data_IF_304669771457
#
_entry.id   IF_304669771457
#
_cell.length_a   1.000
_cell.length_b   1.000
_cell.length_c   1.000
_cell.angle_alpha   90.00
_cell.angle_beta   90.00
_cell.angle_gamma   90.00
#
_symmetry.space_group_name_H-M   'P 1'
#
loop_
_entity.id
_entity.type
_entity.pdbx_description
1 polymer ?
#
# COMPACT_ATOMS: atom_id res chain seq x y z
N UNK A 1 4.62 17.87 -1.48
CA UNK A 1 4.67 16.34 -1.08
C UNK A 1 3.87 16.39 0.08
N UNK A 2 4.05 16.70 1.50
CA UNK A 2 3.64 16.47 2.64
C UNK A 2 2.09 16.76 2.19
N UNK A 3 1.61 17.51 1.85
CA UNK A 3 0.21 17.97 1.55
C UNK A 3 -0.42 16.49 0.62
N UNK A 4 0.29 15.51 0.31
CA UNK A 4 -0.16 14.16 -0.24
C UNK A 4 -0.26 13.17 0.28
N UNK A 5 0.96 12.50 0.90
CA UNK A 5 2.04 12.01 1.76
C UNK A 5 2.30 12.67 3.05
N UNK A 6 1.52 13.41 3.95
CA UNK A 6 1.87 13.61 5.01
C UNK A 6 1.21 13.23 6.30
N UNK A 7 -0.31 12.46 5.76
CA UNK A 7 -1.06 12.04 6.53
C UNK A 7 -0.66 10.13 6.35
N UNK A 8 -0.75 9.26 8.04
CA UNK A 8 -0.69 8.57 8.41
C UNK A 8 -1.54 7.53 7.15
N UNK A 9 -2.85 7.80 7.00
CA UNK A 9 -3.55 6.65 6.41
C UNK A 9 -3.60 6.85 5.30
N UNK A 10 -3.08 7.68 4.80
CA UNK A 10 -2.82 7.37 3.26
C UNK A 10 -1.67 6.04 2.81
N UNK A 11 -0.26 6.42 3.74
CA UNK A 11 0.97 5.86 3.55
C UNK A 11 -0.21 3.80 4.22
N UNK A 12 -0.57 3.99 5.24
CA UNK A 12 -1.48 2.46 5.55
C UNK A 12 -1.83 2.14 4.57
N UNK A 13 -3.12 2.76 3.46
CA UNK A 13 -3.48 2.54 2.39
C UNK A 13 -2.55 1.93 1.42
N UNK A 14 -1.63 2.74 0.82
CA UNK A 14 -0.98 2.44 -0.31
C UNK A 14 -0.40 0.97 0.46
N UNK A 15 0.49 1.17 1.30
CA UNK A 15 0.85 -0.32 2.20
C UNK A 15 0.26 -1.40 1.95
N UNK A 16 -1.21 -1.26 2.33
CA UNK A 16 -2.22 -2.38 2.27
C UNK A 16 -2.38 -2.54 0.69
N UNK A 17 -2.51 -1.97 -0.64
CA UNK A 17 -2.82 -1.99 -1.35
C UNK A 17 -1.38 -2.92 -2.21
N UNK A 18 0.01 -2.87 -1.89
CA UNK A 18 1.09 -3.29 -1.96
C UNK A 18 0.91 -4.77 -1.67
N UNK A 19 0.36 -4.96 -0.37
CA UNK A 19 0.31 -6.29 0.09
C UNK A 19 -0.77 -7.32 -0.40
N UNK A 20 -1.69 -6.48 -1.71
CA UNK A 20 -2.89 -7.08 -2.08
C UNK A 20 -4.02 -6.81 -1.74
N UNK A 21 -4.25 -5.73 -0.48
CA UNK A 21 -5.75 -5.57 -0.12
C UNK A 21 -6.25 -4.83 -1.49
N UNK A 22 -7.92 -5.49 -1.99
CA UNK A 22 -8.43 -4.32 -3.02
C UNK A 22 -9.58 -3.19 -2.80
N UNK A 23 -10.48 -4.18 -1.87
CA UNK A 23 -11.66 -3.49 -1.69
C UNK A 23 -11.86 -3.01 -0.31
N UNK A 24 -12.65 -2.50 0.15
CA UNK A 24 -13.08 -1.31 1.09
C UNK A 24 -12.98 -2.00 2.71
N UNK A 25 -13.48 -3.54 2.04
CA UNK A 25 -13.83 -4.12 3.66
C UNK A 25 -12.09 -4.74 3.84
N UNK A 26 -11.43 -4.80 3.35
CA UNK A 26 -10.10 -5.30 3.17
C UNK A 26 -9.18 -4.33 3.81
N UNK A 27 -9.20 -2.89 3.46
CA UNK A 27 -8.59 -1.65 4.19
C UNK A 27 -9.67 -1.74 5.61
N UNK A 28 -10.49 -1.80 5.89
CA UNK A 28 -10.94 -1.45 7.24
C UNK A 28 -10.34 -2.52 8.37
N UNK A 29 -9.80 -3.86 7.49
CA UNK A 29 -9.20 -4.99 8.53
C UNK A 29 -7.47 -4.82 9.29
N UNK A 30 -7.51 -3.43 8.79
CA UNK A 30 -6.20 -2.63 8.93
C UNK A 30 -5.62 -2.97 10.48
N UNK A 31 -4.25 -3.75 10.68
CA UNK A 31 -4.42 -3.49 12.56
C UNK A 31 -4.46 -2.04 12.84
N UNK A 32 -4.14 -1.20 11.72
CA UNK A 32 -4.30 0.47 12.81
C UNK A 32 -5.51 0.77 12.91
N UNK A 33 -6.59 -0.06 12.42
CA UNK A 33 -7.92 0.03 12.74
C UNK A 33 -8.73 1.73 11.68
N UNK A 34 -8.70 2.10 10.86
CA UNK A 34 -9.26 3.07 10.12
C UNK A 34 -10.49 3.10 10.18
N UNK A 35 -11.25 4.25 10.79
CA UNK A 35 -12.77 4.52 10.83
C UNK A 35 -13.32 4.52 8.82
N UNK A 36 -14.63 4.30 8.93
CA UNK A 36 -15.28 4.16 7.11
C UNK A 36 -15.10 5.79 6.85
N UNK A 37 -15.34 6.65 7.81
CA UNK A 37 -15.04 8.05 7.63
C UNK A 37 -14.01 8.18 6.88
N UNK A 38 -12.65 7.89 8.12
CA UNK A 38 -11.42 8.50 7.32
C UNK A 38 -11.40 7.67 5.90
N UNK A 39 -11.48 6.37 5.85
CA UNK A 39 -11.20 5.43 4.67
C UNK A 39 -11.65 6.34 3.92
N UNK A 40 -12.89 6.44 3.44
CA UNK A 40 -13.88 7.15 2.42
C UNK A 40 -13.37 7.92 1.56
N UNK A 41 -12.77 9.25 2.77
CA UNK A 41 -12.31 10.05 2.49
C UNK A 41 -10.39 10.17 1.58
N UNK A 42 -9.81 9.32 2.53
CA UNK A 42 -8.51 9.34 2.39
C UNK A 42 -8.55 8.28 0.50
N UNK A 43 -9.64 7.42 -0.05
CA UNK A 43 -9.40 6.61 -0.85
C UNK A 43 -9.96 7.14 -2.09
N UNK A 44 -10.76 8.46 -1.04
CA UNK A 44 -11.02 9.62 -2.67
C UNK A 44 -10.09 10.58 -2.72
N UNK A 45 -8.97 11.38 -1.79
CA UNK A 45 -7.98 11.72 -1.64
C UNK A 45 -6.89 11.28 -2.74
N UNK A 46 -6.88 10.16 -2.24
CA UNK A 46 -6.04 9.59 -3.03
C UNK A 46 -5.98 9.36 -4.40
N UNK A 47 -7.90 9.39 -5.10
CA UNK A 47 -7.73 8.83 -6.34
C UNK A 47 -7.57 10.23 -7.27
N UNK A 48 -8.30 11.33 -6.08
CA UNK A 48 -7.78 12.68 -7.42
C UNK A 48 -6.84 12.84 -7.45
N UNK A 49 -6.09 12.74 -6.81
CA UNK A 49 -3.99 12.72 -6.97
C UNK A 49 -3.90 11.43 -8.03
N UNK A 50 -4.15 10.80 -8.54
CA UNK A 50 -4.34 9.76 -8.91
C UNK A 50 -3.11 8.77 -8.68
N UNK A 51 -2.96 8.57 -7.53
CA UNK A 51 -2.25 7.51 -6.36
C UNK A 51 -2.95 6.14 -6.81
N UNK A 52 -3.92 6.11 -6.95
CA UNK A 52 -4.80 4.97 -6.86
C UNK A 52 -6.17 5.05 -8.03
N UNK A 53 -6.43 3.93 -7.69
CA UNK A 53 -7.94 4.23 -8.98
C UNK A 53 -8.75 2.78 -8.85
N UNK A 54 -9.50 2.55 -9.38
CA UNK A 54 -10.93 1.50 -8.81
C UNK A 54 -11.14 0.82 -10.21
N UNK A 55 -11.81 -0.49 -10.23
CA UNK A 55 -12.44 -1.09 -11.64
C UNK A 55 -14.05 -1.61 -10.41
N UNK A 56 -14.84 -1.74 -10.60
CA UNK A 56 -16.15 -2.57 -10.27
C UNK A 56 -15.67 -3.93 -10.38
N UNK A 57 -15.68 -4.98 -8.91
CA UNK A 57 -15.88 -6.03 -8.89
C UNK A 57 -16.70 -6.73 -9.87
N UNK A 58 -16.55 -7.82 -10.41
CA UNK A 58 -16.65 -8.83 -11.30
C UNK A 58 -18.09 -9.12 -11.02
N UNK A 59 -18.19 -10.06 -9.88
CA UNK A 59 -18.82 -10.05 -9.74
C UNK A 59 -20.03 -9.71 -8.23
N UNK A 60 -19.35 -8.42 -8.22
CA UNK A 60 -20.65 -7.31 -7.48
C UNK A 60 -20.11 -6.15 -7.76
N UNK A 61 -21.01 -5.35 -8.87
CA UNK A 61 -20.26 -3.71 -9.56
C UNK A 61 -20.77 -2.82 -8.25
N UNK A 62 -21.06 -3.28 -7.40
CA UNK A 62 -21.19 -2.23 -6.17
C UNK A 62 -20.43 -2.16 -5.21
N UNK A 63 -19.67 -3.59 -4.89
CA UNK A 63 -17.78 -3.22 -4.73
C UNK A 63 -16.89 -2.86 -5.22
N UNK A 64 -16.04 -1.76 -5.18
CA UNK A 64 -14.95 -1.22 -6.06
C UNK A 64 -13.92 -2.08 -5.86
N UNK A 65 -12.60 -2.79 -6.46
CA UNK A 65 -11.82 -3.00 -6.39
C UNK A 65 -10.52 -1.33 -6.86
N UNK A 66 -9.70 -1.44 -5.99
CA UNK A 66 -9.03 -0.51 -5.98
C UNK A 66 -7.57 -0.96 -6.38
N UNK A 67 -6.70 -0.08 -7.00
CA UNK A 67 -5.30 -0.62 -7.16
C UNK A 67 -4.30 0.78 -7.63
N UNK A 68 -3.01 0.33 -7.10
CA UNK A 68 -1.87 1.77 -7.57
C UNK A 68 -2.12 1.84 -8.98
N UNK A 69 -2.11 2.93 -9.38
CA UNK A 69 -1.44 3.59 -10.73
C UNK A 69 0.27 3.31 -10.62
N UNK A 70 0.61 3.79 -11.60
CA UNK A 70 1.78 3.36 -12.14
C UNK A 70 2.71 4.64 -10.80
N UNK A 71 2.01 6.13 -10.98
CA UNK A 71 2.34 6.87 -9.69
C UNK A 71 2.38 6.19 -8.58
N UNK A 72 1.10 5.50 -7.74
CA UNK A 72 1.35 5.11 -6.62
C UNK A 72 2.57 3.94 -6.56
N UNK A 73 2.87 3.09 -7.48
CA UNK A 73 3.49 1.97 -7.40
C UNK A 73 4.97 2.79 -7.57
N UNK A 74 4.94 3.74 -7.74
CA UNK A 74 6.45 4.60 -7.69
C UNK A 74 6.76 5.66 -6.14
N UNK A 75 5.79 5.29 -5.40
CA UNK A 75 5.99 5.30 -3.63
C UNK A 75 6.48 4.39 -3.00
N UNK A 76 7.02 3.04 -3.51
CA UNK A 76 7.20 2.06 -2.89
C UNK A 76 9.20 2.44 -2.23
N UNK A 77 10.13 2.59 -3.26
CA UNK A 77 11.14 3.51 -2.83
C UNK A 77 11.11 4.66 -2.00
N UNK A 78 9.53 5.80 -1.71
CA UNK A 78 9.84 6.12 -0.23
C UNK A 78 8.94 4.89 0.60
N UNK A 79 8.12 4.13 0.67
CA UNK A 79 8.05 3.09 2.10
C UNK A 79 9.21 2.50 2.06
N UNK A 80 10.21 1.90 1.45
CA UNK A 80 11.32 1.55 1.42
C UNK A 80 12.53 2.21 2.71
N UNK A 81 12.71 3.24 2.23
CA UNK A 81 13.41 3.96 3.51
C UNK A 81 13.00 4.44 4.66
N UNK A 82 11.72 5.04 4.47
CA UNK A 82 10.94 5.11 5.81
C UNK A 82 10.87 3.39 6.51
N UNK A 83 10.96 2.59 6.09
CA UNK A 83 10.79 1.41 6.88
C UNK A 83 12.05 1.58 7.36
N UNK A 84 12.96 1.17 6.61
CA UNK A 84 14.44 0.65 7.18
C UNK A 84 15.34 1.85 8.09
N UNK A 85 14.75 3.32 7.77
CA UNK A 85 15.22 4.22 8.78
C UNK A 85 14.36 3.88 9.98
N UNK A 86 13.35 3.24 10.43
CA UNK A 86 12.88 3.35 11.68
C UNK A 86 13.21 1.90 12.21
N UNK A 87 13.99 0.81 11.58
CA UNK A 87 14.48 -0.17 11.82
C UNK A 87 15.69 -0.01 12.36
N UNK A 88 16.80 1.01 11.57
CA UNK A 88 18.08 1.96 12.27
C UNK A 88 17.89 2.85 13.19
N UNK A 89 16.81 3.43 13.39
CA UNK A 89 16.79 4.17 14.43
C UNK A 89 16.26 4.26 16.33
N UNK A 90 14.69 3.14 15.46
CA UNK A 90 14.31 2.73 16.40
C UNK A 90 14.27 1.35 16.98
N UNK A 91 15.29 0.83 18.08
CA UNK A 91 15.69 -0.76 18.15
C UNK A 91 14.68 -1.32 18.82
N UNK A 92 13.66 -0.98 19.27
CA UNK A 92 12.80 -1.34 20.56
C UNK A 92 11.78 -1.68 20.09
N UNK A 93 11.23 -3.16 19.90
CA UNK A 93 9.98 -3.48 19.88
C UNK A 93 8.44 -2.36 18.88
N UNK A 94 9.24 -2.24 17.25
CA UNK A 94 8.51 -1.66 16.14
C UNK A 94 8.35 -3.37 16.11
N UNK A 95 6.83 -3.68 16.63
CA UNK A 95 5.96 -4.61 16.11
C UNK A 95 5.47 -4.52 15.10
N UNK A 96 6.32 -4.32 13.82
CA UNK A 96 5.19 -4.68 12.12
C UNK A 96 4.72 -5.45 12.48
N UNK A 97 3.21 -5.20 12.11
CA UNK A 97 1.95 -6.18 11.79
C UNK A 97 2.35 -6.74 10.94
N UNK A 98 2.23 -8.47 11.09
CA UNK A 98 2.60 -9.51 10.20
C UNK A 98 2.32 -9.02 8.96
N UNK A 99 1.31 -8.44 8.28
CA UNK A 99 0.88 -8.29 6.97
C UNK A 99 1.98 -7.12 6.05
N UNK A 100 2.23 -6.07 7.26
CA UNK A 100 3.30 -5.06 6.89
C UNK A 100 4.81 -5.12 6.59
N UNK A 101 5.45 -6.43 7.05
CA UNK A 101 6.37 -7.41 6.82
C UNK A 101 6.53 -8.09 5.35
N UNK A 102 5.33 -8.27 4.87
CA UNK A 102 4.97 -9.19 3.55
C UNK A 102 5.57 -8.30 2.90
N UNK A 103 5.77 -7.19 2.35
CA UNK A 103 6.10 -6.41 1.69
C UNK A 103 7.84 -6.65 1.36
N UNK A 104 8.59 -7.09 2.40
CA UNK A 104 9.78 -6.89 2.89
C UNK A 104 10.09 -8.01 3.33
N UNK A 105 9.66 -9.13 3.05
CA UNK A 105 9.58 -10.28 3.15
C UNK A 105 10.50 -11.10 1.92
N UNK A 106 12.03 -12.18 2.59
CA UNK A 106 12.75 -12.27 1.22
C UNK A 106 13.76 -11.33 1.01
N UNK A 107 13.66 -10.10 1.88
CA UNK A 107 15.14 -8.94 1.81
C UNK A 107 16.30 -9.12 2.26
N UNK A 108 16.67 -10.58 2.80
CA UNK A 108 17.57 -10.09 3.61
C UNK A 108 18.91 -10.89 2.45
N UNK A 109 19.64 -10.23 2.48
CA UNK A 109 20.64 -9.65 1.37
C UNK A 109 20.46 -9.48 -0.24
N UNK A 110 19.63 -8.83 -0.34
CA UNK A 110 19.19 -8.17 -1.52
C UNK A 110 19.21 -6.51 -1.60
N UNK A 111 19.93 -5.89 -2.31
CA UNK A 111 20.35 -3.99 -2.85
C UNK A 111 19.37 -4.13 -2.32
N UNK A 112 19.33 -2.46 -1.74
CA UNK A 112 17.85 -1.62 -2.34
C UNK A 112 16.88 -2.33 -3.55
N UNK A 113 17.63 -1.92 -4.45
CA UNK A 113 17.40 -1.71 -6.29
C UNK A 113 16.58 -2.48 -6.27
N UNK A 114 17.74 -4.55 -5.90
CA UNK A 114 16.78 -5.30 -5.86
C UNK A 114 15.23 -5.54 -5.49
N UNK A 115 14.99 -5.16 -3.69
CA UNK A 115 14.33 -4.92 -3.06
C UNK A 115 13.05 -4.73 -3.73
N UNK A 116 13.22 -3.39 -4.33
CA UNK A 116 12.24 -2.11 -4.87
C UNK A 116 11.59 -2.95 -6.31
N UNK A 117 12.66 -3.30 -7.01
CA UNK A 117 12.22 -3.95 -8.35
C UNK A 117 11.38 -4.93 -8.38
N UNK A 118 11.66 -6.31 -6.98
CA UNK A 118 10.74 -7.30 -6.87
C UNK A 118 9.76 -6.88 -6.95
N UNK A 119 9.24 -5.55 -5.40
CA UNK A 119 7.95 -5.47 -5.27
C UNK A 119 7.66 -5.07 -6.04
N UNK A 120 7.74 -3.70 -6.91
CA UNK A 120 7.26 -3.56 -8.04
C UNK A 120 6.36 -4.76 -8.68
N UNK A 121 7.54 -5.98 -9.22
CA UNK A 121 7.30 -6.75 -10.39
C UNK A 121 5.84 -7.57 -9.84
N UNK A 122 6.20 -8.02 -8.47
CA UNK A 122 5.07 -8.56 -7.51
C UNK A 122 3.80 -7.72 -7.38
N UNK A 123 3.73 -6.52 -7.65
CA UNK A 123 2.31 -5.73 -7.27
C UNK A 123 1.91 -5.82 -8.77
N UNK A 124 2.63 -5.46 -9.54
CA UNK A 124 2.01 -5.98 -10.77
C UNK A 124 1.29 -6.75 -11.14
N UNK A 125 1.73 -7.96 -11.05
CA UNK A 125 0.81 -9.21 -10.92
C UNK A 125 -0.42 -9.16 -10.84
N UNK A 126 -0.75 -8.26 -9.48
CA UNK A 126 -1.97 -8.28 -8.67
C UNK A 126 -2.61 -7.52 -9.29
N UNK A 127 -1.81 -6.50 -9.69
CA UNK A 127 -2.57 -5.26 -10.38
C UNK A 127 -3.22 -5.93 -11.93
N UNK A 128 -2.28 -6.70 -12.56
CA UNK A 128 -2.75 -7.26 -13.77
C UNK A 128 -4.17 -8.28 -13.62
N UNK A 129 -4.11 -8.94 -12.59
CA UNK A 129 -5.17 -9.89 -11.88
C UNK A 129 -6.41 -9.15 -11.20
N UNK A 130 -6.62 -7.78 -10.77
CA UNK A 130 -7.72 -7.02 -10.62
C UNK A 130 -8.19 -6.20 -12.10
N UNK A 131 -7.42 -5.68 -13.09
CA UNK A 131 -7.92 -5.27 -14.59
C UNK A 131 -8.18 -6.14 -15.05
N UNK A 132 -8.00 -7.31 -15.11
CA UNK A 132 -8.06 -8.27 -16.34
C UNK A 132 -9.22 -9.86 -15.24
#
# INVERSE_FOLDING_TARGET
>A
MLDVLGDKWSIIIVRDIFNGKKTFGDFLGSPERISTTVLTSRLEFLKSHQIIDSVPDLRDQKVKRYYLTDKGIDLFPVMYEMFYWSMRNFNTGLILPPKSVGIFKGVKGMSPDQVINEAQKKYLKIRSSILN
#
